data_IF_444842655018
#
_entry.id   IF_444842655018
#
_cell.length_a   1.000
_cell.length_b   1.000
_cell.length_c   1.000
_cell.angle_alpha   90.00
_cell.angle_beta   90.00
_cell.angle_gamma   90.00
#
_symmetry.space_group_name_H-M   'P 1'
#
loop_
_entity.id
_entity.type
_entity.pdbx_description
1 polymer ?
2 branched ?
3 non-polymer ?
4 non-polymer ?
5 non-polymer ?
#
# COMPACT_ATOMS: atom_id res chain seq x y z
N UNK A 3 18.03 1.09 -16.30
CA UNK A 3 16.94 1.26 -15.33
C UNK A 3 16.01 2.41 -15.67
N UNK A 4 14.77 2.35 -15.14
CA UNK A 4 13.73 3.37 -15.36
C UNK A 4 12.75 3.55 -14.18
N UNK A 5 12.92 2.76 -13.09
CA UNK A 5 12.04 2.82 -11.92
C UNK A 5 12.31 4.03 -11.05
N UNK A 6 11.23 4.68 -10.62
CA UNK A 6 11.27 5.85 -9.76
C UNK A 6 10.22 5.74 -8.67
N UNK A 7 10.65 5.63 -7.40
CA UNK A 7 9.78 5.57 -6.23
C UNK A 7 10.19 6.71 -5.33
N UNK A 8 9.23 7.57 -4.95
CA UNK A 8 9.51 8.74 -4.12
C UNK A 8 8.30 9.20 -3.32
N UNK A 9 8.51 10.19 -2.42
CA UNK A 9 7.45 10.80 -1.64
C UNK A 9 7.23 12.20 -2.21
N UNK A 10 5.96 12.56 -2.49
CA UNK A 10 5.60 13.87 -3.04
C UNK A 10 5.84 15.00 -2.04
N UNK A 11 6.13 16.20 -2.55
CA UNK A 11 6.41 17.41 -1.77
C UNK A 11 5.29 17.80 -0.80
N UNK A 12 4.02 17.55 -1.19
CA UNK A 12 2.84 17.86 -0.37
C UNK A 12 2.77 16.97 0.86
N UNK A 13 3.12 15.67 0.72
CA UNK A 13 3.16 14.70 1.81
C UNK A 13 4.36 15.00 2.70
N UNK A 14 5.53 15.30 2.08
CA UNK A 14 6.79 15.66 2.73
C UNK A 14 6.66 16.79 3.76
N UNK A 15 5.82 17.80 3.46
CA UNK A 15 5.55 18.94 4.34
C UNK A 15 4.87 18.53 5.65
N UNK A 16 4.08 17.45 5.64
CA UNK A 16 3.38 16.95 6.83
C UNK A 16 4.35 16.16 7.72
N UNK A 17 5.13 15.24 7.11
CA UNK A 17 6.08 14.39 7.83
C UNK A 17 7.36 15.10 8.30
N UNK A 18 8.13 15.68 7.37
CA UNK A 18 9.36 16.38 7.72
C UNK A 18 9.25 17.92 7.92
N UNK A 19 8.40 18.56 7.13
CA UNK A 19 8.19 20.00 7.17
C UNK A 19 8.66 20.70 5.92
N UNK A 20 9.68 20.13 5.26
CA UNK A 20 10.26 20.68 4.03
C UNK A 20 9.46 20.19 2.83
N UNK A 21 8.98 21.13 2.02
CA UNK A 21 8.17 20.83 0.84
C UNK A 21 9.07 20.52 -0.38
N UNK A 22 9.52 19.26 -0.49
CA UNK A 22 10.37 18.77 -1.58
C UNK A 22 10.19 17.26 -1.79
N UNK A 23 10.40 16.78 -3.03
CA UNK A 23 10.27 15.37 -3.39
C UNK A 23 11.40 14.52 -2.76
N UNK A 24 11.02 13.54 -1.92
CA UNK A 24 11.96 12.65 -1.22
C UNK A 24 12.17 11.38 -2.05
N UNK A 25 13.22 11.37 -2.88
CA UNK A 25 13.54 10.23 -3.74
C UNK A 25 14.06 9.04 -2.95
N UNK A 26 13.51 7.85 -3.25
CA UNK A 26 13.87 6.56 -2.64
C UNK A 26 14.55 5.68 -3.71
N UNK A 27 13.89 5.51 -4.89
CA UNK A 27 14.40 4.74 -6.03
C UNK A 27 14.56 5.68 -7.23
N UNK A 28 15.78 5.77 -7.80
CA UNK A 28 16.10 6.63 -8.95
C UNK A 28 16.85 5.85 -10.01
N UNK A 29 16.29 5.81 -11.24
CA UNK A 29 16.82 5.11 -12.42
C UNK A 29 17.04 3.60 -12.16
N UNK A 30 16.14 3.02 -11.38
CA UNK A 30 16.16 1.61 -10.99
C UNK A 30 17.09 1.27 -9.84
N UNK A 31 17.70 2.29 -9.22
CA UNK A 31 18.63 2.11 -8.10
C UNK A 31 18.17 2.88 -6.88
N UNK A 32 18.45 2.34 -5.68
CA UNK A 32 18.10 2.96 -4.41
C UNK A 32 18.91 4.24 -4.18
N UNK A 33 18.32 5.20 -3.43
CA UNK A 33 18.94 6.50 -3.10
C UNK A 33 20.18 6.32 -2.21
N UNK A 34 21.18 7.24 -2.23
CA UNK A 34 22.38 7.04 -1.41
C UNK A 34 22.18 6.77 0.09
N UNK A 35 21.10 7.29 0.69
CA UNK A 35 20.83 7.07 2.11
C UNK A 35 20.31 5.66 2.42
N UNK A 36 19.78 4.97 1.40
CA UNK A 36 19.27 3.60 1.58
C UNK A 36 20.31 2.47 1.54
N UNK A 37 21.53 2.76 1.09
CA UNK A 37 22.58 1.75 0.99
C UNK A 37 22.85 1.14 2.38
N UNK A 38 23.09 2.00 3.39
CA UNK A 38 23.25 1.56 4.76
C UNK A 38 21.87 1.68 5.40
N UNK A 39 20.91 0.86 4.88
CA UNK A 39 19.49 0.79 5.25
C UNK A 39 19.25 0.79 6.76
N UNK A 40 20.13 0.12 7.50
CA UNK A 40 20.10 0.02 8.96
C UNK A 40 20.42 1.37 9.61
N UNK A 41 21.43 2.11 9.09
CA UNK A 41 21.80 3.44 9.60
C UNK A 41 20.66 4.44 9.32
N UNK A 42 19.88 4.18 8.25
CA UNK A 42 18.71 4.97 7.86
C UNK A 42 17.53 4.61 8.75
N UNK A 43 17.45 3.34 9.24
CA UNK A 43 16.42 2.85 10.15
C UNK A 43 16.44 3.56 11.50
N UNK A 44 17.63 4.01 11.96
CA UNK A 44 17.80 4.75 13.21
C UNK A 44 17.27 6.18 13.02
N UNK A 45 17.73 6.85 11.93
CA UNK A 45 17.38 8.23 11.57
C UNK A 45 15.88 8.42 11.25
N UNK A 46 15.09 7.33 11.37
CA UNK A 46 13.65 7.35 11.14
C UNK A 46 12.88 7.11 12.43
N UNK A 47 12.13 8.14 12.91
CA UNK A 47 11.35 7.96 14.15
C UNK A 47 10.01 7.27 13.92
N UNK A 48 9.25 7.06 15.00
CA UNK A 48 7.93 6.45 14.94
C UNK A 48 6.98 7.43 14.29
N UNK A 49 6.08 6.92 13.43
CA UNK A 49 5.10 7.74 12.72
C UNK A 49 4.19 8.44 13.73
N UNK A 50 4.19 9.79 13.72
CA UNK A 50 3.41 10.55 14.72
C UNK A 50 1.90 10.29 14.72
N UNK A 51 1.26 10.46 15.89
CA UNK A 51 -0.18 10.25 16.10
C UNK A 51 -1.05 10.97 15.07
N UNK A 52 -0.63 12.21 14.66
CA UNK A 52 -1.33 13.04 13.67
C UNK A 52 -1.28 12.45 12.27
N UNK A 53 -0.14 11.82 11.89
CA UNK A 53 -0.02 11.19 10.57
C UNK A 53 -0.67 9.82 10.62
N UNK A 54 -1.82 9.66 9.94
CA UNK A 54 -2.60 8.41 9.90
C UNK A 54 -2.18 7.49 8.77
N UNK A 55 -1.86 8.07 7.60
CA UNK A 55 -1.43 7.34 6.40
C UNK A 55 -0.35 8.09 5.60
N UNK A 56 0.39 7.37 4.73
CA UNK A 56 1.48 7.93 3.95
C UNK A 56 1.33 7.68 2.45
N UNK A 57 1.58 8.74 1.64
CA UNK A 57 1.50 8.72 0.18
C UNK A 57 2.85 8.49 -0.49
N UNK A 58 2.99 7.35 -1.18
CA UNK A 58 4.21 6.97 -1.88
C UNK A 58 3.96 6.94 -3.39
N UNK A 59 4.60 7.86 -4.12
CA UNK A 59 4.45 7.95 -5.57
C UNK A 59 5.47 7.05 -6.29
N UNK A 60 5.04 6.39 -7.39
CA UNK A 60 5.89 5.50 -8.19
C UNK A 60 5.51 5.49 -9.67
N UNK A 61 6.48 5.11 -10.55
CA UNK A 61 6.30 4.99 -11.99
C UNK A 61 7.47 4.38 -12.78
N UNK A 62 7.13 3.52 -13.76
CA UNK A 62 8.11 2.90 -14.66
C UNK A 62 8.08 3.72 -15.96
N UNK A 63 9.01 4.66 -16.09
CA UNK A 63 9.11 5.59 -17.22
C UNK A 63 9.40 4.96 -18.58
N UNK A 64 10.33 4.00 -18.62
CA UNK A 64 10.74 3.33 -19.85
C UNK A 64 9.72 2.34 -20.39
N UNK A 65 9.98 1.82 -21.60
CA UNK A 65 9.15 0.84 -22.30
C UNK A 65 9.16 -0.51 -21.57
N UNK A 66 10.10 -0.69 -20.63
CA UNK A 66 10.29 -1.88 -19.81
C UNK A 66 9.18 -2.03 -18.77
N UNK A 67 8.64 -3.26 -18.68
CA UNK A 67 7.57 -3.60 -17.72
C UNK A 67 8.19 -3.98 -16.38
N UNK A 68 7.59 -3.50 -15.28
CA UNK A 68 8.04 -3.80 -13.92
C UNK A 68 6.91 -4.26 -13.04
N UNK A 69 7.13 -5.38 -12.33
CA UNK A 69 6.14 -6.01 -11.47
C UNK A 69 6.50 -5.88 -10.00
N UNK A 70 5.49 -5.60 -9.16
CA UNK A 70 5.66 -5.46 -7.71
C UNK A 70 4.87 -6.50 -6.94
N UNK A 71 5.34 -6.85 -5.73
CA UNK A 71 4.65 -7.82 -4.89
C UNK A 71 4.87 -7.53 -3.42
N UNK A 72 3.77 -7.22 -2.69
CA UNK A 72 3.80 -6.96 -1.26
C UNK A 72 3.79 -8.30 -0.56
N UNK A 73 4.96 -8.78 -0.14
CA UNK A 73 5.12 -10.08 0.52
C UNK A 73 4.54 -10.15 1.93
N UNK A 74 4.85 -9.16 2.79
CA UNK A 74 4.36 -9.13 4.16
C UNK A 74 3.99 -7.72 4.62
N UNK A 75 2.78 -7.54 5.18
CA UNK A 75 2.28 -6.27 5.74
C UNK A 75 1.66 -6.59 7.10
N UNK A 76 2.53 -7.01 8.02
CA UNK A 76 2.20 -7.48 9.37
C UNK A 76 2.52 -6.47 10.47
N UNK A 77 1.61 -6.37 11.45
CA UNK A 77 1.77 -5.54 12.63
C UNK A 77 2.27 -6.46 13.75
N UNK A 78 3.47 -6.18 14.27
CA UNK A 78 4.10 -6.96 15.34
C UNK A 78 3.44 -6.73 16.71
N UNK A 79 2.69 -5.63 16.84
CA UNK A 79 1.97 -5.29 18.07
C UNK A 79 0.50 -5.10 17.73
N UNK A 80 -0.19 -6.23 17.47
CA UNK A 80 -1.60 -6.30 17.07
C UNK A 80 -2.62 -5.70 18.05
N UNK A 81 -2.25 -5.55 19.31
CA UNK A 81 -3.12 -4.97 20.33
C UNK A 81 -3.26 -3.47 20.22
N UNK A 82 -2.22 -2.80 19.72
CA UNK A 82 -2.16 -1.35 19.56
C UNK A 82 -2.58 -0.97 18.14
N UNK A 83 -1.80 -1.43 17.15
CA UNK A 83 -2.01 -1.15 15.75
C UNK A 83 -2.37 -2.41 14.97
N UNK A 84 -3.36 -2.28 14.06
CA UNK A 84 -3.81 -3.35 13.17
C UNK A 84 -2.86 -3.37 11.96
N UNK A 85 -2.80 -4.51 11.24
CA UNK A 85 -1.92 -4.69 10.07
C UNK A 85 -2.01 -3.53 9.07
N UNK A 86 -0.85 -2.94 8.65
CA UNK A 86 -0.89 -1.80 7.70
C UNK A 86 -1.51 -2.16 6.34
N UNK A 87 -2.27 -1.21 5.76
CA UNK A 87 -3.00 -1.39 4.50
C UNK A 87 -2.44 -0.62 3.31
N UNK A 88 -2.77 -1.09 2.09
CA UNK A 88 -2.40 -0.45 0.82
C UNK A 88 -3.60 -0.36 -0.14
N UNK A 89 -3.84 0.85 -0.71
CA UNK A 89 -4.94 1.09 -1.66
C UNK A 89 -4.63 0.52 -3.06
N UNK A 90 -3.65 -0.38 -3.12
CA UNK A 90 -3.20 -1.06 -4.33
C UNK A 90 -3.27 -2.59 -4.13
N UNK A 91 -3.53 -3.38 -5.19
CA UNK A 91 -3.55 -4.84 -5.02
C UNK A 91 -2.15 -5.37 -4.75
N UNK A 92 -2.00 -6.30 -3.77
CA UNK A 92 -0.73 -6.90 -3.32
C UNK A 92 0.25 -7.21 -4.46
N UNK A 93 -0.20 -7.92 -5.49
CA UNK A 93 0.58 -8.28 -6.67
C UNK A 93 0.01 -7.53 -7.88
N UNK A 94 0.91 -7.01 -8.72
CA UNK A 94 0.56 -6.28 -9.93
C UNK A 94 1.72 -5.65 -10.68
N UNK A 95 1.41 -4.93 -11.77
CA UNK A 95 2.39 -4.22 -12.60
C UNK A 95 2.47 -2.77 -12.12
N UNK A 96 3.69 -2.19 -12.06
CA UNK A 96 3.92 -0.81 -11.64
C UNK A 96 3.49 0.11 -12.80
N UNK A 97 2.59 1.12 -12.56
CA UNK A 97 2.14 1.99 -13.67
C UNK A 97 3.24 2.79 -14.35
N UNK A 98 3.03 3.16 -15.63
CA UNK A 98 3.98 3.98 -16.39
C UNK A 98 3.65 5.46 -16.18
N UNK A 99 2.48 5.74 -15.59
CA UNK A 99 1.93 7.03 -15.22
C UNK A 99 2.15 7.20 -13.71
N UNK A 100 2.58 8.41 -13.28
CA UNK A 100 2.82 8.72 -11.87
C UNK A 100 1.57 8.49 -11.02
N UNK A 101 1.63 7.48 -10.14
CA UNK A 101 0.51 7.08 -9.28
C UNK A 101 0.89 7.01 -7.79
N UNK A 102 -0.02 7.43 -6.91
CA UNK A 102 0.15 7.48 -5.46
C UNK A 102 -0.35 6.19 -4.78
N UNK A 103 0.43 5.70 -3.80
CA UNK A 103 0.10 4.50 -3.01
C UNK A 103 -0.19 4.93 -1.56
N UNK A 104 -1.44 4.76 -1.11
CA UNK A 104 -1.85 5.11 0.24
C UNK A 104 -1.56 3.99 1.22
N UNK A 105 -0.51 4.16 2.03
CA UNK A 105 -0.08 3.20 3.05
C UNK A 105 -0.69 3.64 4.38
N UNK A 106 -1.79 3.00 4.75
CA UNK A 106 -2.52 3.31 5.98
C UNK A 106 -2.10 2.49 7.17
N UNK A 107 -1.83 3.17 8.31
CA UNK A 107 -1.44 2.55 9.57
C UNK A 107 -2.65 2.62 10.53
N UNK A 108 -3.41 1.52 10.70
CA UNK A 108 -4.62 1.59 11.53
C UNK A 108 -4.44 1.33 13.02
N UNK A 109 -4.44 2.41 13.81
CA UNK A 109 -4.36 2.34 15.28
C UNK A 109 -5.76 2.01 15.79
N UNK A 110 -5.88 0.99 16.64
CA UNK A 110 -7.16 0.55 17.18
C UNK A 110 -7.82 1.51 18.17
N UNK A 111 -7.01 2.33 18.85
CA UNK A 111 -7.49 3.32 19.80
C UNK A 111 -7.73 2.78 21.20
N UNK A 112 -7.85 1.44 21.33
CA UNK A 112 -8.08 0.72 22.59
C UNK A 112 -6.89 0.81 23.54
N UNK A 113 -5.66 0.88 22.98
CA UNK A 113 -4.42 0.96 23.76
C UNK A 113 -3.53 2.11 23.29
N UNK A 114 -2.78 2.69 24.24
CA UNK A 114 -1.85 3.80 24.02
C UNK A 114 -0.42 3.25 23.96
N UNK A 115 0.43 3.89 23.14
CA UNK A 115 1.83 3.50 22.98
C UNK A 115 2.29 3.33 21.54
N UNK A 116 3.58 3.03 21.37
CA UNK A 116 4.21 2.84 20.05
C UNK A 116 4.15 1.37 19.65
N UNK A 117 3.74 1.12 18.39
CA UNK A 117 3.62 -0.22 17.81
C UNK A 117 4.50 -0.36 16.58
N UNK A 118 5.19 -1.51 16.47
CA UNK A 118 6.09 -1.85 15.36
C UNK A 118 5.34 -2.56 14.21
N UNK A 119 5.91 -2.56 12.99
CA UNK A 119 5.31 -3.21 11.82
C UNK A 119 6.34 -3.59 10.75
N UNK A 120 5.90 -4.42 9.77
CA UNK A 120 6.71 -4.89 8.65
C UNK A 120 6.10 -4.47 7.32
N UNK A 121 6.92 -3.96 6.41
CA UNK A 121 6.49 -3.57 5.07
C UNK A 121 7.47 -4.20 4.08
N UNK A 122 7.16 -5.41 3.59
CA UNK A 122 8.00 -6.14 2.65
C UNK A 122 7.43 -6.12 1.25
N UNK A 123 8.22 -5.61 0.31
CA UNK A 123 7.82 -5.47 -1.08
C UNK A 123 9.00 -5.71 -2.04
N UNK A 124 8.73 -6.40 -3.16
CA UNK A 124 9.73 -6.74 -4.17
C UNK A 124 9.36 -6.22 -5.54
N UNK A 125 10.36 -5.71 -6.26
CA UNK A 125 10.22 -5.18 -7.63
C UNK A 125 11.01 -6.09 -8.57
N UNK A 126 10.32 -6.66 -9.58
CA UNK A 126 10.90 -7.61 -10.54
C UNK A 126 10.88 -7.13 -11.99
N UNK A 127 11.81 -7.68 -12.82
CA UNK A 127 11.95 -7.41 -14.26
C UNK A 127 11.04 -8.37 -15.07
N UNK A 128 10.89 -8.11 -16.40
CA UNK A 128 10.09 -8.92 -17.33
C UNK A 128 10.48 -10.41 -17.32
N UNK A 129 11.77 -10.70 -17.08
CA UNK A 129 12.32 -12.06 -16.99
C UNK A 129 11.86 -12.75 -15.70
N UNK A 130 11.55 -11.95 -14.67
CA UNK A 130 11.08 -12.43 -13.38
C UNK A 130 12.15 -12.46 -12.30
N UNK A 131 13.04 -11.46 -12.29
CA UNK A 131 14.12 -11.40 -11.31
C UNK A 131 14.03 -10.21 -10.40
N UNK A 132 14.15 -10.45 -9.09
CA UNK A 132 14.11 -9.43 -8.04
C UNK A 132 15.32 -8.50 -8.19
N UNK A 133 15.05 -7.22 -8.48
CA UNK A 133 16.09 -6.19 -8.65
C UNK A 133 16.16 -5.31 -7.43
N UNK A 134 15.03 -4.71 -7.06
CA UNK A 134 14.89 -3.84 -5.90
C UNK A 134 13.99 -4.53 -4.91
N UNK A 135 14.41 -4.57 -3.64
CA UNK A 135 13.64 -5.23 -2.60
C UNK A 135 13.82 -4.58 -1.24
N UNK A 136 12.93 -4.94 -0.30
CA UNK A 136 13.01 -4.45 1.07
C UNK A 136 14.06 -5.30 1.78
N UNK A 137 15.16 -4.69 2.28
CA UNK A 137 16.19 -5.47 2.98
C UNK A 137 15.62 -6.23 4.18
N UNK A 138 16.06 -7.49 4.34
CA UNK A 138 15.67 -8.47 5.36
C UNK A 138 15.24 -7.91 6.72
N UNK A 139 14.01 -8.28 7.15
CA UNK A 139 13.37 -7.91 8.42
C UNK A 139 13.36 -6.41 8.70
N UNK A 140 12.61 -5.65 7.89
CA UNK A 140 12.52 -4.22 8.07
C UNK A 140 11.44 -3.92 9.08
N UNK A 141 11.80 -3.21 10.16
CA UNK A 141 10.86 -2.87 11.22
C UNK A 141 10.75 -1.35 11.35
N UNK A 142 9.54 -0.84 11.12
CA UNK A 142 9.21 0.58 11.25
C UNK A 142 8.16 0.72 12.36
N UNK A 143 8.15 1.87 13.06
CA UNK A 143 7.25 2.09 14.19
C UNK A 143 6.21 3.18 13.96
N UNK A 144 5.07 3.11 14.67
CA UNK A 144 3.96 4.07 14.61
C UNK A 144 3.42 4.33 16.04
N UNK A 145 3.38 5.62 16.46
CA UNK A 145 2.87 6.01 17.77
C UNK A 145 1.34 6.05 17.72
N UNK A 146 0.64 5.35 18.63
CA UNK A 146 -0.82 5.35 18.65
C UNK A 146 -1.33 5.78 20.00
N UNK A 147 -2.13 6.85 20.04
CA UNK A 147 -2.71 7.36 21.28
C UNK A 147 -4.11 6.80 21.52
N UNK A 148 -4.44 6.61 22.80
CA UNK A 148 -5.74 6.10 23.24
C UNK A 148 -6.79 7.21 23.10
N UNK A 149 -7.90 6.91 22.38
CA UNK A 149 -9.00 7.83 22.16
C UNK A 149 -10.34 7.07 22.19
N UNK A 150 -11.26 7.52 23.07
CA UNK A 150 -12.57 6.88 23.24
C UNK A 150 -13.70 7.69 22.62
N UNK A 151 -14.53 7.02 21.80
CA UNK A 151 -15.68 7.60 21.10
C UNK A 151 -16.99 6.95 21.57
N UNK A 152 -18.09 7.73 21.77
CA UNK A 152 -19.35 7.12 22.19
C UNK A 152 -19.94 6.21 21.10
N UNK A 153 -20.05 4.93 21.42
CA UNK A 153 -20.55 3.90 20.51
C UNK A 153 -19.45 3.11 19.83
N UNK A 154 -18.41 3.81 19.39
CA UNK A 154 -17.26 3.20 18.71
C UNK A 154 -17.33 3.36 17.20
N UNK A 155 -16.18 3.71 16.58
CA UNK A 155 -16.06 3.91 15.14
C UNK A 155 -15.92 2.57 14.42
N UNK A 156 -16.73 2.36 13.37
CA UNK A 156 -16.75 1.11 12.59
C UNK A 156 -16.10 1.29 11.21
N UNK A 157 -15.67 0.16 10.60
CA UNK A 157 -15.05 0.05 9.27
C UNK A 157 -13.73 0.85 9.09
N UNK A 158 -12.80 0.64 10.02
CA UNK A 158 -11.49 1.28 10.01
C UNK A 158 -11.47 2.77 10.25
N UNK A 159 -12.29 3.23 11.21
CA UNK A 159 -12.37 4.63 11.59
C UNK A 159 -11.66 4.91 12.90
N UNK A 160 -10.92 6.03 12.98
CA UNK A 160 -10.18 6.42 14.19
C UNK A 160 -10.83 7.63 14.87
N UNK A 161 -11.04 7.52 16.20
CA UNK A 161 -11.65 8.57 17.02
C UNK A 161 -10.71 9.77 17.18
N UNK A 162 -11.24 10.98 16.92
CA UNK A 162 -10.52 12.25 17.01
C UNK A 162 -10.63 12.84 18.43
N UNK A 163 -9.79 13.86 18.74
CA UNK A 163 -9.78 14.55 20.04
C UNK A 163 -11.11 15.27 20.35
N UNK A 164 -11.87 15.61 19.30
CA UNK A 164 -13.17 16.26 19.37
C UNK A 164 -14.31 15.22 19.50
N UNK A 165 -13.93 13.94 19.75
CA UNK A 165 -14.82 12.76 19.90
C UNK A 165 -15.72 12.45 18.68
N UNK A 166 -15.24 12.81 17.48
CA UNK A 166 -15.94 12.58 16.21
C UNK A 166 -15.16 11.56 15.38
N UNK A 167 -15.84 10.49 14.92
CA UNK A 167 -15.23 9.42 14.12
C UNK A 167 -14.77 9.90 12.74
N UNK A 168 -13.49 9.60 12.38
CA UNK A 168 -12.91 9.94 11.09
C UNK A 168 -13.21 8.78 10.11
N UNK A 169 -14.36 8.88 9.42
CA UNK A 169 -14.84 7.89 8.45
C UNK A 169 -13.99 7.88 7.19
N UNK A 170 -13.70 6.65 6.73
CA UNK A 170 -12.94 6.33 5.51
C UNK A 170 -13.82 6.34 4.27
N UNK A 171 -13.19 6.25 3.09
CA UNK A 171 -13.95 6.33 1.85
C UNK A 171 -15.09 5.31 1.81
N UNK A 172 -16.23 5.77 1.32
CA UNK A 172 -17.46 5.00 1.19
C UNK A 172 -18.26 4.87 2.46
N UNK A 173 -17.89 5.63 3.52
CA UNK A 173 -18.56 5.62 4.82
C UNK A 173 -18.71 7.02 5.41
N UNK A 174 -19.83 7.27 6.14
CA UNK A 174 -20.13 8.55 6.79
C UNK A 174 -21.09 8.39 7.98
N UNK A 175 -21.23 9.44 8.78
CA UNK A 175 -22.11 9.46 9.93
C UNK A 175 -21.40 9.56 11.28
N UNK A 176 -22.07 9.21 12.40
CA UNK A 176 -21.41 9.31 13.71
C UNK A 176 -20.55 8.11 14.08
N UNK A 177 -20.95 6.90 13.66
CA UNK A 177 -20.18 5.68 13.93
C UNK A 177 -19.68 5.01 12.65
N UNK A 178 -19.88 5.73 11.54
CA UNK A 178 -19.50 5.32 10.17
C UNK A 178 -20.33 4.13 9.68
N UNK A 179 -21.57 4.03 10.18
CA UNK A 179 -22.52 2.97 9.84
C UNK A 179 -23.22 3.24 8.51
N UNK A 180 -23.52 4.52 8.21
CA UNK A 180 -24.19 4.94 6.97
C UNK A 180 -23.21 4.85 5.79
N UNK A 181 -23.31 3.77 5.02
CA UNK A 181 -22.47 3.52 3.85
C UNK A 181 -23.22 3.76 2.54
N UNK A 182 -22.50 4.22 1.49
CA UNK A 182 -23.13 4.44 0.17
C UNK A 182 -23.31 3.11 -0.51
N UNK A 183 -22.20 2.44 -0.87
CA UNK A 183 -22.24 1.11 -1.47
C UNK A 183 -22.41 0.10 -0.34
N UNK A 184 -23.13 -1.01 -0.62
CA UNK A 184 -23.36 -2.13 0.34
C UNK A 184 -22.15 -3.01 0.75
N UNK A 185 -21.38 -3.54 -0.22
CA UNK A 185 -20.02 -4.03 0.08
C UNK A 185 -18.98 -2.91 -0.14
N UNK A 186 -17.92 -2.79 0.68
CA UNK A 186 -16.93 -1.74 0.42
C UNK A 186 -15.94 -2.15 -0.67
N UNK A 187 -15.72 -1.24 -1.64
CA UNK A 187 -14.82 -1.43 -2.79
C UNK A 187 -13.40 -1.75 -2.33
N UNK A 188 -12.76 -2.72 -3.00
CA UNK A 188 -11.41 -3.18 -2.70
C UNK A 188 -10.46 -2.98 -3.88
N UNK A 189 -9.14 -3.13 -3.62
CA UNK A 189 -8.04 -3.01 -4.58
C UNK A 189 -7.85 -1.60 -5.19
N UNK A 190 -8.56 -0.63 -4.63
CA UNK A 190 -8.51 0.76 -5.08
C UNK A 190 -9.75 1.22 -5.82
N UNK A 191 -10.85 0.50 -5.60
CA UNK A 191 -12.15 0.81 -6.20
C UNK A 191 -12.77 2.05 -5.59
N UNK A 192 -13.73 2.65 -6.31
CA UNK A 192 -14.40 3.87 -5.86
C UNK A 192 -15.91 3.79 -6.02
N UNK A 193 -16.65 4.15 -4.97
CA UNK A 193 -18.11 4.13 -4.96
C UNK A 193 -18.67 5.51 -5.30
N UNK A 194 -19.54 5.51 -6.32
CA UNK A 194 -20.23 6.69 -6.81
C UNK A 194 -21.46 6.92 -5.93
N UNK A 195 -22.15 8.04 -6.13
CA UNK A 195 -23.32 8.34 -5.30
C UNK A 195 -24.46 7.31 -5.40
N UNK A 196 -24.79 6.85 -6.61
CA UNK A 196 -25.87 5.87 -6.76
C UNK A 196 -25.47 4.57 -6.06
N UNK A 197 -24.21 4.21 -6.22
CA UNK A 197 -23.59 3.03 -5.65
C UNK A 197 -22.56 2.34 -6.52
N UNK A 198 -22.36 1.05 -6.24
CA UNK A 198 -21.41 0.22 -6.96
C UNK A 198 -19.97 0.69 -6.81
N UNK A 199 -19.04 -0.01 -7.45
CA UNK A 199 -17.64 0.35 -7.39
C UNK A 199 -16.96 0.47 -8.76
N UNK A 200 -16.27 1.58 -8.95
CA UNK A 200 -15.50 1.84 -10.17
C UNK A 200 -14.27 0.93 -10.03
N UNK A 201 -14.27 -0.24 -10.69
CA UNK A 201 -13.18 -1.20 -10.56
C UNK A 201 -11.87 -0.83 -11.23
N UNK A 202 -10.71 -1.07 -10.56
CA UNK A 202 -9.40 -0.76 -11.17
C UNK A 202 -9.04 -1.76 -12.29
N UNK A 203 -8.12 -1.43 -13.24
CA UNK A 203 -7.80 -2.40 -14.31
C UNK A 203 -7.26 -3.73 -13.79
N UNK A 204 -7.87 -4.81 -14.26
CA UNK A 204 -7.54 -6.17 -13.86
C UNK A 204 -8.56 -6.80 -12.93
N UNK A 205 -9.58 -6.03 -12.52
CA UNK A 205 -10.64 -6.49 -11.62
C UNK A 205 -12.02 -6.09 -12.07
N UNK A 206 -13.02 -6.87 -11.67
CA UNK A 206 -14.44 -6.67 -11.97
C UNK A 206 -15.31 -7.29 -10.87
N UNK A 207 -16.55 -6.82 -10.77
CA UNK A 207 -17.51 -7.31 -9.80
C UNK A 207 -18.23 -6.20 -9.07
N UNK A 208 -18.61 -6.50 -7.82
CA UNK A 208 -19.32 -5.55 -6.95
C UNK A 208 -18.33 -4.98 -5.93
N UNK A 209 -17.39 -5.82 -5.47
CA UNK A 209 -16.31 -5.39 -4.58
C UNK A 209 -14.93 -5.27 -5.23
N UNK A 210 -14.88 -5.61 -6.51
CA UNK A 210 -13.67 -5.58 -7.35
C UNK A 210 -12.64 -6.63 -6.89
N UNK A 211 -13.08 -7.90 -6.80
CA UNK A 211 -12.25 -9.03 -6.38
C UNK A 211 -12.01 -10.06 -7.50
N UNK A 212 -13.02 -10.28 -8.36
CA UNK A 212 -12.96 -11.21 -9.50
C UNK A 212 -11.99 -10.68 -10.55
N UNK A 213 -10.99 -11.49 -10.93
CA UNK A 213 -9.97 -11.12 -11.91
C UNK A 213 -9.95 -12.08 -13.10
N UNK A 214 -10.01 -11.54 -14.34
CA UNK A 214 -10.00 -12.32 -15.57
C UNK A 214 -8.63 -12.36 -16.21
N UNK A 215 -8.34 -13.48 -16.90
CA UNK A 215 -7.06 -13.69 -17.58
C UNK A 215 -7.29 -14.26 -18.99
N UNK A 216 -6.75 -13.59 -20.02
CA UNK A 216 -6.84 -14.03 -21.41
C UNK A 216 -5.94 -15.24 -21.66
N UNK A 217 -4.88 -15.32 -20.86
CA UNK A 217 -3.96 -16.43 -20.91
C UNK A 217 -3.87 -17.03 -19.53
N UNK A 218 -4.18 -18.31 -19.44
CA UNK A 218 -4.10 -19.09 -18.19
C UNK A 218 -2.66 -19.46 -17.92
N UNK A 219 -2.22 -19.33 -16.67
CA UNK A 219 -0.82 -19.58 -16.28
C UNK A 219 -0.62 -21.03 -15.85
N UNK A 220 0.37 -21.72 -16.47
CA UNK A 220 0.68 -23.12 -16.18
C UNK A 220 1.83 -23.34 -15.21
N UNK A 221 1.89 -24.57 -14.65
CA UNK A 221 2.89 -25.08 -13.70
C UNK A 221 3.03 -24.24 -12.41
N UNK A 222 1.89 -23.98 -11.78
CA UNK A 222 1.80 -23.20 -10.55
C UNK A 222 2.15 -21.74 -10.72
N UNK A 223 1.50 -21.08 -11.68
CA UNK A 223 1.70 -19.68 -11.99
C UNK A 223 0.54 -18.80 -11.57
N UNK A 224 0.86 -17.63 -10.98
CA UNK A 224 -0.15 -16.67 -10.51
C UNK A 224 -0.42 -15.58 -11.54
N UNK A 225 -1.70 -15.42 -11.93
CA UNK A 225 -2.13 -14.42 -12.91
C UNK A 225 -2.60 -13.14 -12.20
N UNK A 226 -2.20 -11.99 -12.76
CA UNK A 226 -2.53 -10.64 -12.26
C UNK A 226 -3.04 -9.75 -13.39
N UNK A 227 -2.52 -9.97 -14.61
CA UNK A 227 -2.89 -9.22 -15.81
C UNK A 227 -2.88 -10.13 -17.04
N UNK A 228 -3.89 -10.02 -17.96
CA UNK A 228 -3.90 -10.90 -19.15
C UNK A 228 -2.76 -10.68 -20.16
N UNK A 229 -1.91 -9.67 -19.89
CA UNK A 229 -0.76 -9.34 -20.72
C UNK A 229 0.50 -10.11 -20.36
N UNK A 230 0.90 -10.05 -19.07
CA UNK A 230 2.09 -10.73 -18.54
C UNK A 230 1.78 -11.59 -17.32
N UNK A 231 2.57 -12.67 -17.12
CA UNK A 231 2.41 -13.61 -16.00
C UNK A 231 3.75 -14.05 -15.38
N UNK A 232 3.78 -14.16 -14.03
CA UNK A 232 4.96 -14.59 -13.27
C UNK A 232 5.19 -16.10 -13.37
N UNK A 233 6.43 -16.50 -13.70
CA UNK A 233 6.82 -17.90 -13.88
C UNK A 233 7.83 -18.38 -12.84
N UNK A 234 7.69 -19.64 -12.33
CA UNK A 234 8.67 -20.15 -11.34
C UNK A 234 10.04 -20.47 -11.96
N UNK A 235 11.14 -20.58 -11.17
CA UNK A 235 12.46 -20.87 -11.78
C UNK A 235 12.53 -22.21 -12.54
N UNK A 236 13.04 -22.14 -13.75
CA UNK A 236 13.16 -23.27 -14.67
C UNK A 236 12.24 -23.16 -15.86
N UNK A 237 11.11 -22.45 -15.70
CA UNK A 237 10.09 -22.20 -16.72
C UNK A 237 10.12 -20.72 -17.15
N UNK A 238 10.12 -20.45 -18.46
CA UNK A 238 10.14 -19.09 -19.01
C UNK A 238 9.16 -18.91 -20.18
N UNK A 239 8.63 -17.71 -20.33
CA UNK A 239 7.70 -17.36 -21.41
C UNK A 239 6.41 -16.68 -20.97
N UNK A 240 5.39 -16.73 -21.85
CA UNK A 240 4.08 -16.12 -21.62
C UNK A 240 3.19 -17.02 -20.75
N UNK A 241 3.13 -18.33 -21.08
CA UNK A 241 2.31 -19.33 -20.38
C UNK A 241 3.12 -20.17 -19.37
N UNK A 242 4.42 -19.84 -19.20
CA UNK A 242 5.40 -20.50 -18.32
C UNK A 242 5.64 -21.95 -18.78
N UNK A 243 6.51 -22.10 -19.79
CA UNK A 243 6.89 -23.38 -20.40
C UNK A 243 8.40 -23.59 -20.36
#
# INVERSE_FOLDING_TARGET
ETGSLYLWIDAHQARVLIGFEEDILIVSEGKMAPFTHDFRKAQQRMPAIPVNIHSMNFTWQAAGQAEYFYEFLSLRSLDKGIMADPTVNVPLLGTVPHKASVVQVGFPCLGKQDGVAAFEVDVIVMNSEGNTILKTPQNAIFFKTCQQAECPGGCRNGGFCNERRICECPDGFHGPHCEKALCTPRCMNGGLCVTPGFCICPPGFYGVNCDKANCSTTCFNGGTCFYPGKCICPPGLEGEQCEISKCPQPCRNGGKCIGKSKCKCSKGYQGDLCSKPVCEPGCGAHGTCHEPNKCQCQEGWHGRHCNKRYEASLIGTKHHHHHH
#
